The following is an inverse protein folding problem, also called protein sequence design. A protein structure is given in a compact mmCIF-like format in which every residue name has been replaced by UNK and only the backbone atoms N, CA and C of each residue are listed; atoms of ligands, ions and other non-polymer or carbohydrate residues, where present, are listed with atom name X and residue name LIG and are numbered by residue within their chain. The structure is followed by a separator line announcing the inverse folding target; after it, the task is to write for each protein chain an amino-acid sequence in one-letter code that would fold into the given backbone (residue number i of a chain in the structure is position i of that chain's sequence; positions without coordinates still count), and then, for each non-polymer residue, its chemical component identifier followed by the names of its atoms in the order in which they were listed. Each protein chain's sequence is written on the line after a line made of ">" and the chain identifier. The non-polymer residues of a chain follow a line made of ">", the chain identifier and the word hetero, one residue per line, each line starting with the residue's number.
data_IF_340312255070
#
_entry.id   IF_340312255070
#
_cell.length_a   1.000
_cell.length_b   1.000
_cell.length_c   1.000
_cell.angle_alpha   90.00
_cell.angle_beta   90.00
_cell.angle_gamma   90.00
#
_symmetry.space_group_name_H-M   'P 1'
#
loop_
_entity.id
_entity.type
_entity.pdbx_description
1 polymer ?
#
# COMPACT_ATOMS: atom_id res chain seq x y z
N UNK A 1 24.80 21.33 -0.88
CA UNK A 1 26.34 19.83 -0.18
C UNK A 1 25.34 18.57 -0.94
N UNK A 2 24.71 18.31 -0.10
CA UNK A 2 24.08 16.63 -0.31
C UNK A 2 23.28 15.94 -1.74
N UNK A 3 22.93 17.18 -2.93
CA UNK A 3 22.90 16.78 -3.86
C UNK A 3 24.13 16.44 -4.91
N UNK A 4 25.51 16.71 -3.99
CA UNK A 4 26.81 15.96 -4.85
C UNK A 4 27.16 14.81 -4.28
N UNK A 5 26.60 14.64 -2.89
CA UNK A 5 26.35 12.78 -2.60
C UNK A 5 26.17 12.12 -3.99
N UNK A 6 26.90 11.00 -3.82
CA UNK A 6 26.52 10.27 -5.08
C UNK A 6 25.33 9.06 -4.84
N UNK A 7 24.97 8.71 -4.15
CA UNK A 7 23.89 8.00 -3.30
C UNK A 7 22.53 9.01 -3.64
N UNK A 8 22.83 10.19 -3.18
CA UNK A 8 21.58 10.96 -3.14
C UNK A 8 21.09 11.64 -4.23
N UNK A 9 22.10 11.89 -4.92
CA UNK A 9 22.32 11.57 -6.58
C UNK A 9 21.48 10.87 -7.97
N UNK A 10 22.37 9.38 -7.42
CA UNK A 10 21.60 8.63 -7.87
C UNK A 10 20.10 8.37 -7.93
N UNK A 11 19.42 8.79 -6.75
CA UNK A 11 18.17 8.27 -6.37
C UNK A 11 17.26 9.25 -6.91
N UNK A 12 17.77 10.24 -7.12
CA UNK A 12 17.44 11.41 -7.57
C UNK A 12 16.84 11.18 -9.34
N UNK A 13 18.51 10.84 -10.09
CA UNK A 13 18.33 10.47 -11.12
C UNK A 13 17.21 9.36 -11.77
N UNK A 14 17.09 8.48 -10.45
CA UNK A 14 16.38 6.85 -10.57
C UNK A 14 15.14 7.61 -10.50
N UNK A 15 14.80 7.91 -9.62
CA UNK A 15 13.10 8.80 -10.07
C UNK A 15 12.63 9.90 -11.35
N UNK A 16 13.42 10.45 -11.26
CA UNK A 16 13.27 10.98 -13.07
C UNK A 16 13.30 9.63 -14.02
N UNK A 17 13.90 8.79 -14.12
CA UNK A 17 13.71 7.91 -15.03
C UNK A 17 12.54 6.99 -14.74
N UNK A 18 12.36 6.36 -14.06
CA UNK A 18 10.67 6.03 -13.53
C UNK A 18 9.90 6.64 -13.77
N UNK A 19 9.81 8.27 -13.38
CA UNK A 19 8.46 8.87 -13.48
C UNK A 19 8.70 9.07 -15.15
N UNK A 20 9.31 9.16 -16.13
CA UNK A 20 9.97 9.42 -17.49
C UNK A 20 9.27 8.27 -17.92
N UNK A 21 9.14 7.08 -17.62
CA UNK A 21 8.93 5.88 -18.42
C UNK A 21 7.38 5.98 -17.87
N UNK A 22 7.21 6.05 -16.74
CA UNK A 22 5.39 5.68 -16.18
C UNK A 22 4.45 6.67 -17.08
N UNK A 23 5.28 8.21 -17.09
CA UNK A 23 4.70 8.94 -18.22
C UNK A 23 4.08 8.38 -19.93
N UNK A 24 5.28 7.72 -20.23
CA UNK A 24 5.36 7.14 -21.55
C UNK A 24 4.41 5.66 -21.94
N UNK A 25 4.55 4.80 -20.78
CA UNK A 25 3.87 3.48 -20.70
C UNK A 25 2.41 4.26 -20.84
N UNK A 26 1.84 4.98 -19.84
CA UNK A 26 0.53 5.36 -19.34
C UNK A 26 -0.18 6.29 -21.11
N UNK A 27 1.05 7.35 -21.19
CA UNK A 27 0.35 7.93 -22.72
C UNK A 27 0.51 6.19 -23.97
N UNK A 28 1.09 5.08 -23.94
CA UNK A 28 1.04 4.30 -24.94
C UNK A 28 -0.18 3.69 -24.60
N UNK A 29 -0.73 3.56 -23.35
CA UNK A 29 -2.22 2.67 -23.37
C UNK A 29 -3.58 3.88 -23.08
N UNK A 30 -3.10 5.02 -24.44
CA UNK A 30 -4.31 5.85 -24.89
C UNK A 30 -4.58 6.62 -23.87
N UNK A 31 -3.48 7.46 -22.31
CA UNK A 31 -4.00 7.51 -21.35
C UNK A 31 -3.70 9.28 -21.54
N UNK A 32 -4.28 10.10 -21.07
CA UNK A 32 -4.23 11.78 -21.40
C UNK A 32 -3.69 12.45 -20.07
N UNK A 33 -2.15 12.84 -20.38
CA UNK A 33 -1.92 13.75 -18.84
C UNK A 33 -3.07 14.78 -18.58
N UNK A 34 -3.37 14.99 -17.60
CA UNK A 34 -4.05 16.49 -17.48
C UNK A 34 -3.71 16.66 -15.77
N UNK A 35 -2.62 17.80 -15.70
CA UNK A 35 -2.35 18.83 -14.72
C UNK A 35 -3.67 19.42 -13.52
N UNK A 36 -4.08 18.87 -12.36
CA UNK A 36 -5.59 19.44 -11.58
C UNK A 36 -4.67 20.12 -10.63
N UNK A 37 -5.56 21.45 -10.37
CA UNK A 37 -5.00 22.24 -8.96
C UNK A 37 -4.40 21.82 -7.68
N UNK A 38 -3.56 22.66 -7.42
CA UNK A 38 -3.01 22.45 -6.23
C UNK A 38 -3.70 22.81 -4.59
N UNK A 39 -3.81 24.18 -5.83
CA UNK A 39 -4.52 25.21 -4.41
C UNK A 39 -6.23 25.01 -4.54
N UNK A 40 -6.63 24.28 -3.40
CA UNK A 40 -8.15 23.97 -3.80
C UNK A 40 -8.68 23.93 -1.87
N UNK A 41 -9.91 23.54 -2.34
CA UNK A 41 -10.72 23.60 -0.84
C UNK A 41 -10.41 22.28 -0.24
N UNK A 42 -10.71 22.15 1.30
CA UNK A 42 -10.57 21.02 1.52
C UNK A 42 -11.74 19.87 1.47
N UNK A 43 -11.49 18.68 1.13
CA UNK A 43 -11.71 17.24 0.70
C UNK A 43 -12.18 16.36 1.53
N UNK A 44 -13.19 15.63 1.92
CA UNK A 44 -13.04 14.77 3.10
C UNK A 44 -12.86 13.45 2.75
N UNK A 45 -11.50 13.16 2.42
CA UNK A 45 -10.87 11.74 1.96
C UNK A 45 -10.39 11.15 3.18
N UNK A 46 -10.23 11.59 4.01
CA UNK A 46 -10.04 10.51 5.48
C UNK A 46 -8.87 10.54 5.94
N UNK A 47 -7.84 11.84 5.62
CA UNK A 47 -6.83 12.16 6.08
C UNK A 47 -7.06 13.89 6.15
N UNK A 48 -6.12 14.29 7.39
CA UNK A 48 -6.14 15.44 7.82
C UNK A 48 -5.60 16.56 6.46
N UNK A 49 -6.34 17.53 6.28
CA UNK A 49 -6.00 18.50 5.22
C UNK A 49 -4.52 19.34 5.88
N UNK A 50 -3.71 19.55 4.61
CA UNK A 50 -2.65 20.84 5.01
C UNK A 50 -3.27 22.21 4.73
N UNK A 51 -3.72 23.14 5.79
CA UNK A 51 -4.41 24.33 5.42
C UNK A 51 -3.29 25.23 4.92
N UNK A 52 -3.79 26.82 4.08
CA UNK A 52 -3.11 27.53 3.78
C UNK A 52 -4.00 28.84 4.23
N UNK A 53 -4.03 29.65 4.87
CA UNK A 53 -4.61 31.07 5.17
C UNK A 53 -4.44 32.15 3.62
N UNK A 54 -5.58 32.37 3.40
CA UNK A 54 -5.71 33.46 2.07
C UNK A 54 -5.65 35.00 2.47
N UNK A 55 -4.67 35.03 2.27
CA UNK A 55 -4.51 36.65 1.92
C UNK A 55 -5.53 37.82 1.43
N UNK A 56 -5.61 37.67 0.82
CA UNK A 56 -7.21 37.97 -0.30
C UNK A 56 -8.31 37.92 0.56
N UNK A 57 -8.85 36.66 1.26
CA UNK A 57 -9.75 36.42 1.83
C UNK A 57 -9.90 36.22 3.16
N UNK A 58 -10.12 37.38 4.57
CA UNK A 58 -9.99 37.06 5.49
C UNK A 58 -10.97 36.30 6.09
N UNK A 59 -10.08 35.37 7.20
CA UNK A 59 -10.97 34.36 7.65
C UNK A 59 -11.22 33.27 6.99
N UNK A 60 -10.89 32.83 5.36
CA UNK A 60 -10.75 31.93 4.57
C UNK A 60 -9.31 31.45 4.44
N UNK A 61 -9.40 29.88 3.98
CA UNK A 61 -8.21 28.94 3.40
C UNK A 61 -8.69 28.34 2.28
N UNK A 62 -7.04 28.05 1.60
CA UNK A 62 -7.05 26.96 0.70
C UNK A 62 -6.39 25.69 1.54
N UNK A 63 -6.91 24.55 0.75
CA UNK A 63 -6.09 23.19 1.36
C UNK A 63 -5.27 22.85 0.40
N UNK A 64 -4.42 21.87 0.44
CA UNK A 64 -3.29 20.89 -0.17
C UNK A 64 -4.26 19.30 -0.69
N UNK A 65 -4.04 19.54 -1.36
CA UNK A 65 -4.59 18.13 -2.10
C UNK A 65 -4.20 16.86 -1.54
N UNK A 66 -5.47 16.23 -0.88
CA UNK A 66 -4.90 14.46 -0.70
C UNK A 66 -4.99 13.29 -1.70
N UNK A 67 -5.60 14.06 -2.61
CA UNK A 67 -5.57 13.64 -3.70
C UNK A 67 -6.30 14.34 -4.78
N UNK A 68 -6.12 13.71 -6.23
CA UNK A 68 -7.12 14.98 -7.35
C UNK A 68 -8.73 13.76 -7.41
N UNK A 69 -9.05 13.71 -6.41
CA UNK A 69 -10.55 12.96 -6.69
C UNK A 69 -11.58 13.33 -7.22
N UNK A 70 -11.76 14.62 -6.50
CA UNK A 70 -12.85 15.43 -7.42
C UNK A 70 -12.81 16.29 -8.47
N UNK A 71 -11.30 16.36 -9.08
CA UNK A 71 -10.91 16.58 -10.53
C UNK A 71 -10.60 15.35 -11.67
N UNK A 72 -10.58 14.36 -11.38
CA UNK A 72 -10.97 13.00 -12.05
C UNK A 72 -12.12 12.63 -12.44
N UNK A 73 -13.06 12.88 -11.69
CA UNK A 73 -14.33 12.53 -11.50
C UNK A 73 -15.03 13.75 -12.75
N UNK A 74 -14.50 14.57 -12.41
CA UNK A 74 -14.98 15.72 -13.71
C UNK A 74 -14.62 15.57 -15.03
N UNK A 75 -13.12 15.28 -14.88
CA UNK A 75 -12.72 14.75 -16.30
C UNK A 75 -13.25 13.69 -16.64
N UNK A 76 -14.10 12.59 -16.33
CA UNK A 76 -14.87 11.48 -16.65
C UNK A 76 -15.72 12.25 -17.29
N UNK A 77 -16.73 12.78 -16.44
CA UNK A 77 -18.07 13.71 -16.67
C UNK A 77 -17.96 14.15 -17.76
N UNK A 78 -16.85 15.22 -18.14
CA UNK A 78 -16.30 15.80 -19.19
C UNK A 78 -16.41 15.25 -20.90
N UNK A 79 -16.01 13.95 -20.31
CA UNK A 79 -15.69 12.84 -21.66
C UNK A 79 -13.70 12.94 -22.04
N UNK A 80 -13.43 13.19 -20.70
CA UNK A 80 -11.86 12.37 -21.05
C UNK A 80 -12.01 11.51 -20.65
N UNK A 81 -12.13 10.23 -21.56
CA UNK A 81 -12.77 8.78 -21.46
C UNK A 81 -10.96 7.91 -20.51
N UNK A 82 -9.93 8.64 -20.26
CA UNK A 82 -8.74 8.32 -20.15
C UNK A 82 -8.00 8.95 -19.86
N UNK A 83 -7.69 9.35 -18.24
CA UNK A 83 -7.05 10.10 -17.66
C UNK A 83 -5.77 9.71 -17.02
N UNK A 84 -4.64 10.65 -16.41
CA UNK A 84 -3.67 9.95 -15.87
C UNK A 84 -2.64 11.40 -15.23
N UNK A 85 -2.12 11.43 -13.91
CA UNK A 85 -1.45 12.42 -13.94
C UNK A 85 -0.19 11.98 -12.52
N UNK A 86 0.86 12.50 -12.80
CA UNK A 86 1.52 12.16 -11.51
C UNK A 86 1.73 13.41 -10.57
N UNK A 87 0.22 12.87 -9.97
CA UNK A 87 -0.19 14.23 -8.82
C UNK A 87 0.33 13.92 -7.36
N UNK A 88 1.03 15.55 -7.16
CA UNK A 88 1.60 15.64 -5.90
C UNK A 88 0.29 15.45 -4.89
N UNK A 89 0.07 15.11 -3.78
CA UNK A 89 -0.40 14.35 -2.50
C UNK A 89 0.27 15.27 -1.94
N UNK A 90 -0.91 15.40 -0.23
CA UNK A 90 -0.72 15.77 0.87
C UNK A 90 -1.78 15.59 1.50
N UNK A 91 -0.67 15.28 3.14
CA UNK A 91 -1.35 14.40 3.65
C UNK A 91 -0.96 14.91 5.48
N UNK A 92 -1.81 15.45 6.55
CA UNK A 92 -1.07 15.85 7.55
C UNK A 92 -1.41 15.27 8.52
N UNK A 93 -0.77 13.59 8.36
CA UNK A 93 -0.91 12.76 9.22
C UNK A 93 0.72 11.98 9.66
N UNK A 94 0.92 11.27 10.40
CA UNK A 94 2.12 10.86 11.39
C UNK A 94 2.85 10.38 10.58
N UNK A 95 3.98 10.87 9.47
CA UNK A 95 4.96 9.79 9.11
C UNK A 95 5.08 8.44 9.17
N UNK A 96 5.22 7.84 8.88
CA UNK A 96 5.65 6.33 9.17
C UNK A 96 6.61 6.55 8.33
N UNK A 97 8.05 6.41 8.59
CA UNK A 97 9.11 6.56 7.90
C UNK A 97 9.54 5.67 7.19
N UNK A 98 9.11 4.74 6.63
CA UNK A 98 9.02 3.77 5.80
C UNK A 98 7.88 3.86 4.63
N UNK A 99 6.66 4.32 4.73
CA UNK A 99 5.62 4.59 4.02
C UNK A 99 5.27 5.50 3.77
N UNK A 100 4.71 6.70 4.33
CA UNK A 100 3.69 8.07 4.05
C UNK A 100 5.03 9.21 4.60
N UNK A 101 5.28 9.88 3.89
CA UNK A 101 5.93 10.95 4.24
C UNK A 101 4.42 12.15 3.51
N UNK A 102 4.28 13.14 4.46
CA UNK A 102 3.14 14.08 4.49
C UNK A 102 3.29 14.97 3.26
N UNK A 103 4.49 14.51 2.26
CA UNK A 103 4.08 14.64 0.85
C UNK A 103 4.64 13.75 -0.16
N UNK A 104 3.74 13.20 -1.30
CA UNK A 104 4.15 11.89 -1.95
C UNK A 104 3.84 12.60 -3.50
N UNK A 105 4.08 11.64 -4.09
CA UNK A 105 3.30 11.77 -5.40
C UNK A 105 2.74 10.54 -6.31
N UNK A 106 1.52 10.20 -6.72
CA UNK A 106 1.16 9.19 -6.94
C UNK A 106 0.35 9.33 -8.35
N UNK A 107 1.13 8.16 -9.25
CA UNK A 107 0.99 7.90 -10.36
C UNK A 107 -0.63 7.34 -10.52
N UNK A 108 -1.49 8.66 -10.38
CA UNK A 108 -3.37 8.70 -10.69
C UNK A 108 -3.69 8.51 -11.64
N UNK A 109 -4.61 7.36 -12.31
CA UNK A 109 -5.20 7.35 -13.02
C UNK A 109 -6.86 7.12 -12.99
N UNK A 110 -7.85 7.32 -14.18
CA UNK A 110 -8.66 7.43 -14.25
C UNK A 110 -9.64 7.00 -15.51
N UNK A 111 -10.65 5.57 -15.71
CA UNK A 111 -10.90 5.74 -16.70
C UNK A 111 -12.64 4.96 -16.65
N UNK A 112 -13.00 5.70 -18.25
CA UNK A 112 -14.66 6.02 -18.14
C UNK A 112 -14.59 4.27 -18.34
N UNK A 113 -16.51 3.98 -18.89
CA UNK A 113 -16.79 2.79 -19.10
C UNK A 113 -15.92 1.67 -18.43
N UNK A 114 -15.38 1.67 -17.86
CA UNK A 114 -14.42 0.67 -17.01
C UNK A 114 -14.94 -0.60 -16.41
N UNK A 115 -14.74 -1.67 -16.40
CA UNK A 115 -14.85 -2.88 -14.82
C UNK A 115 -13.93 -2.40 -13.89
N UNK A 116 -13.68 -3.28 -13.11
CA UNK A 116 -12.73 -3.69 -12.37
C UNK A 116 -11.31 -4.36 -13.00
N UNK A 117 -11.71 -5.32 -13.78
CA UNK A 117 -11.12 -6.03 -14.47
C UNK A 117 -10.07 -5.43 -15.39
N UNK A 118 -10.71 -4.51 -16.00
CA UNK A 118 -10.17 -3.45 -16.81
C UNK A 118 -9.36 -2.18 -16.18
N UNK A 119 -9.50 -2.19 -15.06
CA UNK A 119 -8.59 -1.31 -13.98
C UNK A 119 -7.31 -2.12 -13.46
N UNK A 120 -7.54 -3.68 -13.15
CA UNK A 120 -6.48 -4.13 -12.64
C UNK A 120 -5.43 -4.82 -14.19
N UNK A 121 -6.36 -4.75 -15.11
CA UNK A 121 -5.16 -4.78 -16.33
C UNK A 121 -4.45 -4.12 -16.58
N UNK A 122 -4.66 -2.92 -16.69
CA UNK A 122 -3.99 -1.44 -16.84
C UNK A 122 -2.76 -1.75 -15.28
N UNK A 123 -3.12 -1.74 -14.73
CA UNK A 123 -2.34 -1.45 -13.13
C UNK A 123 -1.39 -2.77 -13.14
N UNK A 124 -1.84 -3.57 -13.58
CA UNK A 124 -0.74 -4.87 -14.04
C UNK A 124 0.68 -5.10 -14.77
N UNK A 125 -0.20 -4.61 -15.85
CA UNK A 125 0.50 -3.92 -17.03
C UNK A 125 1.89 -2.86 -16.81
N UNK A 126 1.68 -1.90 -16.40
CA UNK A 126 2.15 -0.70 -15.61
C UNK A 126 3.25 -1.28 -14.88
N UNK A 127 2.94 -2.44 -13.44
CA UNK A 127 3.61 -2.54 -12.55
C UNK A 127 4.46 -3.46 -13.30
N UNK A 128 4.29 -4.17 -13.72
CA UNK A 128 5.29 -5.49 -14.22
C UNK A 128 6.22 -5.03 -15.66
N UNK A 129 6.02 -3.75 -16.40
CA UNK A 129 6.86 -2.98 -16.89
C UNK A 129 7.66 -2.26 -16.23
N UNK A 130 7.14 -1.72 -14.97
CA UNK A 130 7.93 -1.03 -14.19
C UNK A 130 8.80 -1.50 -13.51
N UNK A 131 8.80 -2.34 -12.77
CA UNK A 131 9.25 -3.59 -11.89
C UNK A 131 10.75 -4.24 -12.86
N UNK A 132 9.98 -4.73 -13.91
CA UNK A 132 11.18 -5.35 -14.89
C UNK A 132 12.11 -4.53 -15.39
N UNK A 133 11.80 -3.26 -16.08
CA UNK A 133 12.03 -2.24 -16.21
C UNK A 133 13.49 -2.07 -14.60
N UNK A 134 12.78 -1.55 -13.79
CA UNK A 134 13.66 -0.75 -12.71
C UNK A 134 13.94 -1.75 -11.55
N UNK A 135 13.85 -2.78 -11.32
CA UNK A 135 13.91 -4.01 -10.46
C UNK A 135 15.35 -4.45 -10.28
N UNK A 136 16.44 -4.11 -11.23
CA UNK A 136 17.80 -4.42 -10.91
C UNK A 136 17.89 -6.07 -11.18
N UNK A 137 17.12 -6.43 -11.82
CA UNK A 137 17.16 -7.95 -12.69
C UNK A 137 16.66 -8.89 -11.21
N UNK A 138 16.08 -8.61 -10.81
CA UNK A 138 15.20 -9.47 -10.15
C UNK A 138 13.86 -9.89 -10.45
N UNK A 139 13.46 -11.32 -10.55
CA UNK A 139 12.12 -11.86 -11.03
C UNK A 139 11.59 -10.89 -10.70
N UNK A 140 10.13 -10.88 -11.27
CA UNK A 140 8.80 -9.89 -11.08
C UNK A 140 7.93 -10.91 -11.45
N UNK A 141 6.77 -10.84 -10.26
CA UNK A 141 5.92 -12.28 -10.78
C UNK A 141 4.99 -11.67 -12.03
N UNK A 142 4.93 -12.61 -12.85
CA UNK A 142 3.77 -12.00 -14.17
C UNK A 142 2.64 -12.06 -13.88
N UNK A 143 2.17 -11.39 -14.68
CA UNK A 143 0.24 -11.14 -14.87
C UNK A 143 -0.25 -12.05 -15.33
N UNK A 144 -1.66 -12.50 -14.55
CA UNK A 144 -1.98 -11.97 -13.95
C UNK A 144 -1.65 -11.98 -12.35
N UNK A 145 -1.26 -10.83 -11.54
CA UNK A 145 -0.98 -11.16 -10.24
C UNK A 145 -1.74 -11.93 -9.54
N UNK A 146 -1.61 -12.05 -8.34
CA UNK A 146 -1.93 -13.15 -7.20
C UNK A 146 -3.12 -12.27 -6.49
N UNK A 147 -3.96 -13.09 -6.57
CA UNK A 147 -5.74 -11.97 -5.70
C UNK A 147 -6.17 -12.93 -4.48
N UNK A 148 -5.80 -12.19 -3.81
CA UNK A 148 -6.39 -13.05 -2.31
C UNK A 148 -7.16 -11.95 -1.47
N UNK A 149 -8.37 -12.10 -1.63
CA UNK A 149 -9.66 -11.81 -0.58
C UNK A 149 -9.26 -10.98 0.79
N UNK A 150 -9.77 -10.28 1.05
CA UNK A 150 -9.21 -9.51 2.37
C UNK A 150 -9.57 -10.26 3.36
N UNK A 151 -10.48 -10.96 3.75
CA UNK A 151 -10.65 -12.71 4.82
C UNK A 151 -9.73 -13.66 4.62
N UNK A 152 -9.14 -13.85 3.38
CA UNK A 152 -7.97 -14.70 3.45
C UNK A 152 -7.27 -14.44 4.17
N UNK A 153 -6.70 -12.37 3.32
CA UNK A 153 -5.48 -11.96 3.58
C UNK A 153 -4.86 -11.92 5.35
N UNK A 154 -6.65 -11.85 5.86
CA UNK A 154 -6.49 -11.50 7.37
C UNK A 154 -6.26 -12.74 8.24
N UNK A 155 -7.25 -13.77 7.85
CA UNK A 155 -6.77 -15.04 8.38
C UNK A 155 -5.72 -15.92 8.11
N UNK A 156 -4.78 -15.68 7.05
CA UNK A 156 -3.29 -16.40 6.56
C UNK A 156 -2.21 -15.61 7.49
N UNK A 157 -2.22 -13.93 6.90
CA UNK A 157 -1.21 -13.24 7.10
C UNK A 157 -1.57 -12.42 8.30
N UNK A 158 -2.48 -12.39 8.78
CA UNK A 158 -2.42 -11.07 9.57
C UNK A 158 -2.71 -9.56 8.92
N UNK A 159 -2.96 -9.63 7.80
CA UNK A 159 -2.45 -8.06 7.49
C UNK A 159 -3.16 -8.43 5.83
N UNK A 160 -3.53 -6.69 5.38
CA UNK A 160 -4.26 -6.22 4.23
C UNK A 160 -3.09 -6.52 2.91
N UNK A 161 -2.01 -6.49 3.77
CA UNK A 161 -0.35 -6.32 2.86
C UNK A 161 0.48 -7.53 2.88
N UNK A 162 0.10 -8.40 2.66
CA UNK A 162 1.41 -9.43 2.84
C UNK A 162 2.00 -9.90 2.06
N UNK A 163 3.31 -10.03 2.92
CA UNK A 163 5.06 -9.98 2.07
C UNK A 163 4.40 -12.27 1.92
N UNK A 164 4.49 -12.29 0.24
CA UNK A 164 4.40 -13.75 0.00
C UNK A 164 5.45 -14.72 -0.20
N UNK A 165 6.59 -13.43 -0.11
CA UNK A 165 8.23 -14.20 0.02
C UNK A 165 8.17 -14.71 1.84
N UNK A 166 7.73 -14.59 2.73
CA UNK A 166 7.60 -15.03 3.65
C UNK A 166 6.76 -16.59 3.89
N UNK A 167 7.34 -17.61 3.93
CA UNK A 167 6.10 -18.77 3.75
C UNK A 167 5.44 -18.85 4.65
N UNK A 168 5.43 -18.00 5.88
CA UNK A 168 4.94 -18.75 7.39
C UNK A 168 3.55 -17.92 6.80
N UNK A 169 2.53 -19.02 7.00
CA UNK A 169 0.98 -18.98 6.98
C UNK A 169 0.52 -19.12 8.49
N UNK A 170 -0.48 -18.31 9.14
CA UNK A 170 -1.85 -18.93 10.13
C UNK A 170 -2.89 -19.55 9.77
N UNK A 171 -2.89 -20.97 10.49
CA UNK A 171 -3.78 -21.81 10.31
C UNK A 171 -4.85 -22.05 11.04
N UNK A 172 -5.83 -22.18 10.96
CA UNK A 172 -6.99 -22.52 11.59
C UNK A 172 -7.16 -23.70 12.22
N UNK A 173 -6.89 -23.44 13.49
CA UNK A 173 -7.05 -24.86 13.90
C UNK A 173 -8.35 -25.07 14.91
N UNK A 174 -9.14 -24.35 15.04
CA UNK A 174 -10.35 -24.56 15.90
C UNK A 174 -10.74 -25.77 16.04
N UNK A 175 -11.14 -26.54 14.84
CA UNK A 175 -12.41 -27.39 14.64
C UNK A 175 -11.15 -28.57 15.58
N UNK A 176 -10.10 -28.72 15.34
CA UNK A 176 -8.88 -29.59 15.36
C UNK A 176 -8.76 -29.55 17.02
N UNK A 177 -9.22 -28.64 17.87
CA UNK A 177 -9.33 -28.43 18.74
C UNK A 177 -10.92 -28.07 19.56
N UNK A 178 -11.94 -28.56 18.93
CA UNK A 178 -13.20 -28.23 19.36
C UNK A 178 -13.29 -29.20 20.46
N UNK A 179 -12.91 -30.48 20.31
CA UNK A 179 -13.67 -31.43 21.69
C UNK A 179 -12.39 -31.62 22.43
N UNK A 180 -10.98 -30.94 22.33
CA UNK A 180 -10.46 -31.09 23.70
C UNK A 180 -10.91 -30.39 24.95
N UNK A 181 -10.34 -30.92 26.06
CA UNK A 181 -10.45 -30.75 27.71
C UNK A 181 -10.14 -29.57 27.66
N UNK A 182 -8.51 -29.40 27.12
CA UNK A 182 -8.33 -28.00 27.46
C UNK A 182 -8.70 -26.88 27.61
N UNK A 183 -9.45 -26.42 28.85
CA UNK A 183 -10.33 -24.66 28.83
C UNK A 183 -9.53 -23.82 28.38
N UNK A 184 -8.45 -23.51 27.97
CA UNK A 184 -7.56 -22.16 26.82
C UNK A 184 -8.34 -22.51 25.43
N UNK A 185 -8.66 -23.83 24.86
CA UNK A 185 -8.91 -24.03 23.04
C UNK A 185 -10.58 -24.44 23.15
N UNK A 186 -10.73 -25.02 24.23
CA UNK A 186 -12.35 -25.48 24.30
C UNK A 186 -13.42 -24.61 24.03
N UNK A 187 -14.01 -24.48 22.60
CA UNK A 187 -14.80 -23.31 22.16
C UNK A 187 -14.28 -22.29 21.86
N UNK A 188 -13.02 -21.93 21.45
CA UNK A 188 -12.52 -20.76 21.12
C UNK A 188 -12.00 -20.99 20.05
N UNK A 189 -12.14 -20.10 19.08
CA UNK A 189 -10.76 -19.41 17.82
C UNK A 189 -9.41 -20.23 18.35
N UNK A 190 -8.52 -21.05 17.34
CA UNK A 190 -7.52 -21.14 17.80
C UNK A 190 -6.48 -21.29 16.10
N UNK A 191 -5.72 -20.51 16.50
CA UNK A 191 -4.97 -20.37 15.47
C UNK A 191 -3.30 -20.65 15.91
N UNK A 192 -2.81 -21.07 14.92
CA UNK A 192 -1.41 -21.76 14.62
C UNK A 192 -0.46 -21.05 13.47
N UNK A 193 0.56 -20.94 14.30
CA UNK A 193 1.68 -20.84 12.96
C UNK A 193 2.65 -22.11 12.70
N UNK A 194 3.06 -22.49 11.47
CA UNK A 194 3.76 -23.69 11.90
C UNK A 194 5.18 -23.16 11.11
N UNK A 195 6.40 -22.76 12.37
CA UNK A 195 7.73 -22.66 12.40
C UNK A 195 8.58 -24.21 11.82
N UNK A 196 9.25 -24.10 10.29
CA UNK A 196 9.74 -25.26 10.21
C UNK A 196 11.08 -24.41 11.08
N UNK A 197 11.67 -26.26 11.97
CA UNK A 197 13.02 -25.78 12.38
C UNK A 197 13.02 -25.26 13.59
N UNK A 198 12.00 -24.45 14.24
CA UNK A 198 12.18 -24.12 15.28
C UNK A 198 12.16 -25.13 16.61
N UNK A 199 11.78 -26.30 16.53
CA UNK A 199 12.15 -27.80 17.00
C UNK A 199 13.14 -27.89 18.03
N UNK A 200 14.37 -27.40 17.48
CA UNK A 200 16.09 -26.92 17.90
C UNK A 200 15.76 -26.38 18.26
N UNK A 201 15.59 -25.33 18.93
CA UNK A 201 15.52 -24.09 19.75
C UNK A 201 15.57 -24.32 21.01
N UNK A 202 16.21 -23.12 22.40
CA UNK A 202 16.35 -23.65 23.49
C UNK A 202 14.69 -23.69 23.87
N UNK A 203 14.85 -24.36 24.77
CA UNK A 203 13.56 -23.90 25.93
C UNK A 203 13.23 -22.68 25.87
N UNK A 204 14.67 -21.43 26.67
CA UNK A 204 15.22 -19.99 26.91
C UNK A 204 14.10 -18.92 25.47
N UNK A 205 14.42 -19.95 24.31
CA UNK A 205 13.93 -18.94 23.19
C UNK A 205 12.46 -19.28 23.25
N UNK A 206 11.74 -20.40 22.95
CA UNK A 206 10.16 -20.32 23.33
C UNK A 206 9.41 -19.28 24.47
N UNK A 207 10.23 -19.53 25.59
CA UNK A 207 9.97 -18.38 26.76
C UNK A 207 10.04 -16.75 26.26
N UNK A 208 10.56 -16.64 25.80
CA UNK A 208 10.67 -14.95 25.02
C UNK A 208 9.88 -14.91 24.16
N UNK A 209 9.33 -16.04 23.45
CA UNK A 209 8.17 -15.65 22.89
C UNK A 209 7.19 -15.57 23.15
N UNK A 210 6.85 -16.76 24.59
CA UNK A 210 5.70 -16.21 25.27
C UNK A 210 5.70 -14.96 26.23
N UNK A 211 6.72 -14.38 26.46
CA UNK A 211 6.63 -13.36 27.36
C UNK A 211 6.45 -11.88 26.09
N UNK A 212 7.53 -12.08 24.87
CA UNK A 212 6.25 -11.04 23.88
C UNK A 212 5.28 -11.24 23.39
N UNK A 213 4.44 -12.35 23.12
CA UNK A 213 2.85 -12.54 23.54
C UNK A 213 2.41 -11.96 23.97
N UNK A 214 2.77 -12.01 25.83
CA UNK A 214 1.84 -11.13 26.80
C UNK A 214 2.08 -9.89 26.60
N UNK A 215 3.60 -9.41 26.42
CA UNK A 215 3.69 -8.05 26.28
C UNK A 215 3.32 -7.40 25.07
N UNK A 216 2.27 -8.04 23.81
CA UNK A 216 1.60 -7.14 22.68
C UNK A 216 -0.04 -7.74 23.32
N UNK A 217 0.16 -7.83 24.50
CA UNK A 217 -1.66 -8.28 24.88
C UNK A 217 -2.26 -9.46 24.29
N UNK A 218 -1.65 -10.36 24.21
CA UNK A 218 -2.02 -11.42 24.10
C UNK A 218 -2.19 -12.31 25.63
N UNK A 219 -3.22 -13.73 25.69
CA UNK A 219 -3.58 -14.15 26.91
C UNK A 219 -2.43 -14.99 27.20
N UNK A 220 -1.40 -16.25 26.18
CA UNK A 220 -0.86 -16.79 26.25
C UNK A 220 -0.82 -17.06 25.29
N UNK A 221 0.63 -17.77 24.87
CA UNK A 221 1.11 -18.84 23.67
C UNK A 221 1.40 -20.25 23.89
N UNK A 222 1.03 -20.85 23.24
CA UNK A 222 1.17 -22.52 23.10
C UNK A 222 2.33 -22.58 22.20
N UNK A 223 3.32 -23.65 22.07
CA UNK A 223 3.88 -24.25 21.49
C UNK A 223 4.72 -25.61 21.84
#
# INVERSE_FOLDING_TARGET
>A
LDLRNKAVHDNILFRSQVVSFLRKKMESLGFTEITTPILTCSSPEGARDYIIPSRKHEGKFYALPQAPQQFKQLLMVSGFDKYFQIAPCFRDEDARADRSPGEFYQLDFEMAFATQEDVFAVAEDVLYDTFTKFGGGKAVSPAPFVRIPYEESMLKYGTDKPDLRNPLEIVDLTDFFSDVEFKAFKGRPVRGINVPGCAMQSKGWFEKMLKFALEIGMKGLGY
#
